data_IF_523823423173
#
_entry.id   IF_523823423173
#
_cell.length_a   1.000
_cell.length_b   1.000
_cell.length_c   1.000
_cell.angle_alpha   90.00
_cell.angle_beta   90.00
_cell.angle_gamma   90.00
#
_symmetry.space_group_name_H-M   'P 1'
#
loop_
_entity.id
_entity.type
_entity.pdbx_description
1 polymer ?
#
# COMPACT_ATOMS: atom_id res chain seq x y z
N UNK A 1 6.52 16.76 21.01
CA UNK A 1 5.78 17.47 21.64
C UNK A 1 4.81 18.63 21.21
N UNK A 2 5.67 19.74 20.04
CA UNK A 2 4.92 20.70 19.76
C UNK A 2 3.17 20.22 19.21
N UNK A 3 3.35 19.26 18.22
CA UNK A 3 1.79 19.00 17.86
C UNK A 3 1.15 18.14 18.88
N UNK A 4 1.64 17.52 20.24
CA UNK A 4 0.76 17.16 21.38
C UNK A 4 -0.03 18.26 21.64
N UNK A 5 0.71 19.42 22.26
CA UNK A 5 0.58 20.78 22.59
C UNK A 5 -1.07 21.37 22.32
N UNK A 6 -0.41 21.78 20.38
CA UNK A 6 -1.12 22.24 19.79
C UNK A 6 -2.53 20.99 18.99
N UNK A 7 -2.55 20.04 19.69
CA UNK A 7 -4.03 19.46 19.41
C UNK A 7 -4.50 19.14 20.50
N UNK A 8 -4.04 19.38 21.76
CA UNK A 8 -4.12 19.04 23.28
C UNK A 8 -6.69 19.27 23.66
N UNK A 9 -6.85 19.91 22.84
CA UNK A 9 -8.10 20.24 23.19
C UNK A 9 -9.00 19.70 22.45
N UNK A 10 -7.97 18.70 21.79
CA UNK A 10 -8.84 17.47 20.35
C UNK A 10 -8.80 16.30 21.69
N UNK A 11 -8.59 15.67 23.02
CA UNK A 11 -8.47 15.34 23.90
C UNK A 11 -9.86 14.78 24.36
N UNK A 12 -11.16 13.95 23.79
CA UNK A 12 -12.20 13.88 24.37
C UNK A 12 -12.08 12.78 25.97
N UNK A 13 -11.15 11.99 25.94
CA UNK A 13 -10.86 11.39 26.86
C UNK A 13 -9.71 11.46 27.61
N UNK A 14 -9.22 11.91 28.96
CA UNK A 14 -8.18 11.80 29.42
C UNK A 14 -7.77 10.30 29.56
N UNK A 15 -8.09 9.20 29.68
CA UNK A 15 -7.81 8.07 30.43
C UNK A 15 -7.34 7.20 28.75
N UNK A 16 -7.24 7.76 28.12
CA UNK A 16 -6.79 7.34 26.40
C UNK A 16 -5.78 8.13 25.90
N UNK A 17 -5.10 9.15 26.58
CA UNK A 17 -4.02 10.26 26.53
C UNK A 17 -3.30 9.15 25.97
N UNK A 18 -2.50 8.26 26.29
CA UNK A 18 -1.45 7.27 25.87
C UNK A 18 -1.33 6.66 24.87
N UNK A 19 -2.87 6.48 24.35
CA UNK A 19 -3.19 6.01 23.05
C UNK A 19 -3.14 7.05 21.81
N UNK A 20 -3.41 8.26 22.38
CA UNK A 20 -4.00 9.41 21.21
C UNK A 20 -2.52 10.08 21.58
N UNK A 21 -1.34 9.87 22.21
CA UNK A 21 -0.09 10.34 22.07
C UNK A 21 0.25 9.64 21.05
N UNK A 22 0.57 8.27 21.12
CA UNK A 22 0.49 7.57 20.15
C UNK A 22 -0.01 7.42 18.50
N UNK A 23 -0.96 7.77 18.80
CA UNK A 23 -1.63 8.45 17.41
C UNK A 23 -1.04 9.62 16.97
N UNK A 24 -1.24 10.23 17.30
CA UNK A 24 0.15 12.12 16.68
C UNK A 24 1.13 12.16 16.57
N UNK A 25 2.20 10.83 17.52
CA UNK A 25 3.34 10.19 16.88
C UNK A 25 3.52 9.41 15.70
N UNK A 26 2.48 8.95 15.29
CA UNK A 26 2.22 7.66 14.37
C UNK A 26 1.78 8.32 13.13
N UNK A 27 0.64 9.45 12.91
CA UNK A 27 0.82 10.58 11.91
C UNK A 27 1.74 11.26 11.89
N UNK A 28 2.55 11.82 12.73
CA UNK A 28 4.03 12.88 12.15
C UNK A 28 4.95 12.33 11.74
N UNK A 29 5.36 10.66 11.84
CA UNK A 29 6.06 10.06 11.22
C UNK A 29 5.38 10.00 10.07
N UNK A 30 4.53 9.68 9.52
CA UNK A 30 3.83 9.42 8.52
C UNK A 30 4.03 10.50 7.54
N UNK A 31 3.53 11.95 7.85
CA UNK A 31 3.87 12.92 7.52
C UNK A 31 4.98 13.03 6.93
N UNK A 32 5.98 12.90 7.66
CA UNK A 32 7.16 13.19 7.38
C UNK A 32 7.97 12.63 6.76
N UNK A 33 7.47 11.28 6.16
CA UNK A 33 8.41 10.09 5.35
C UNK A 33 7.19 10.62 3.82
N UNK A 34 5.87 10.82 3.72
CA UNK A 34 5.25 11.53 2.85
C UNK A 34 5.73 12.93 1.95
N UNK A 35 6.09 13.60 2.98
CA UNK A 35 6.84 15.04 2.60
C UNK A 35 8.40 14.56 2.04
N UNK A 36 9.16 13.51 2.96
CA UNK A 36 10.33 13.43 2.33
C UNK A 36 10.57 12.80 0.68
N UNK A 37 9.82 11.92 0.59
CA UNK A 37 9.72 11.39 -0.78
C UNK A 37 8.71 12.15 -1.79
N UNK A 38 8.22 13.46 -1.28
CA UNK A 38 7.73 14.90 -2.45
C UNK A 38 8.91 15.70 -2.50
N UNK A 39 9.75 15.75 -2.12
CA UNK A 39 10.96 16.74 -1.82
C UNK A 39 12.12 16.43 -2.25
N UNK A 40 12.13 15.34 -2.15
CA UNK A 40 14.11 14.65 -2.73
C UNK A 40 14.11 15.41 -3.69
N UNK A 41 15.25 15.86 -4.45
CA UNK A 41 15.80 16.08 -5.95
C UNK A 41 16.58 14.67 -6.14
N UNK A 42 16.25 13.58 -7.16
CA UNK A 42 16.95 12.53 -7.48
C UNK A 42 18.44 12.52 -7.66
N UNK A 43 19.02 12.47 -7.05
CA UNK A 43 20.73 12.59 -7.32
C UNK A 43 20.87 12.18 -8.91
N UNK A 44 21.54 13.15 -9.34
CA UNK A 44 21.87 13.22 -11.26
C UNK A 44 22.74 11.83 -11.09
N UNK A 45 23.02 10.94 -9.95
CA UNK A 45 24.17 9.71 -10.02
C UNK A 45 23.63 8.75 -8.83
N UNK A 46 22.30 8.25 -9.10
CA UNK A 46 22.11 6.92 -8.15
C UNK A 46 23.00 5.65 -8.69
N UNK A 47 24.20 5.70 -8.43
CA UNK A 47 24.50 3.75 -8.46
C UNK A 47 23.89 3.35 -7.15
N UNK A 48 22.41 3.02 -7.68
CA UNK A 48 21.44 2.35 -6.87
C UNK A 48 20.89 1.19 -7.71
N UNK A 49 22.31 0.35 -7.95
CA UNK A 49 22.14 -1.03 -8.58
C UNK A 49 23.02 -1.69 -7.72
N UNK A 50 22.64 -1.74 -5.94
CA UNK A 50 22.62 -2.49 -5.85
C UNK A 50 21.27 -3.63 -5.58
N UNK A 51 21.63 -5.00 -6.37
CA UNK A 51 19.93 -5.32 -6.60
C UNK A 51 19.59 -5.55 -5.35
N UNK A 52 18.79 -5.29 -4.81
CA UNK A 52 17.98 -5.61 -3.66
C UNK A 52 17.52 -7.10 -4.08
N UNK A 53 17.03 -7.87 -3.43
CA UNK A 53 16.72 -9.41 -3.74
C UNK A 53 14.83 -9.24 -4.06
N UNK A 54 14.42 -8.56 -3.74
CA UNK A 54 13.30 -7.53 -3.82
C UNK A 54 12.42 -7.13 -5.11
N UNK A 55 13.18 -6.70 -6.00
CA UNK A 55 13.10 -5.60 -7.40
C UNK A 55 13.10 -6.86 -8.15
N UNK A 56 13.37 -7.41 -8.40
CA UNK A 56 13.31 -8.65 -9.35
C UNK A 56 12.03 -9.49 -9.50
N UNK A 57 11.53 -9.87 -8.06
CA UNK A 57 10.67 -10.56 -8.04
C UNK A 57 9.21 -9.72 -7.89
N UNK A 58 9.59 -8.18 -7.55
CA UNK A 58 8.63 -6.96 -8.13
C UNK A 58 8.11 -7.33 -9.19
N UNK A 59 9.23 -6.87 -10.66
CA UNK A 59 9.19 -6.72 -11.72
C UNK A 59 8.44 -7.94 -12.34
N UNK A 60 9.14 -9.08 -12.31
CA UNK A 60 8.28 -10.09 -12.26
C UNK A 60 6.88 -10.49 -12.18
N UNK A 61 6.42 -10.16 -10.72
CA UNK A 61 4.75 -10.38 -10.36
C UNK A 61 3.64 -9.33 -11.17
N UNK A 62 4.56 -7.87 -11.17
CA UNK A 62 4.18 -7.06 -11.84
C UNK A 62 2.79 -7.27 -13.03
N UNK A 63 3.10 -8.15 -13.86
CA UNK A 63 1.80 -8.24 -14.90
C UNK A 63 0.74 -8.94 -13.99
N UNK A 64 0.76 -10.32 -13.36
CA UNK A 64 -0.06 -10.95 -12.62
C UNK A 64 -1.04 -9.98 -11.97
N UNK A 65 -0.16 -8.66 -11.16
CA UNK A 65 -0.67 -8.24 -10.25
C UNK A 65 -1.92 -7.45 -10.83
N UNK A 66 -1.06 -6.92 -12.28
CA UNK A 66 -2.08 -5.63 -13.01
C UNK A 66 -3.51 -6.90 -13.65
N UNK A 67 -3.60 -7.96 -14.01
CA UNK A 67 -4.46 -8.77 -14.59
C UNK A 67 -5.30 -8.80 -13.34
N UNK A 68 -5.10 -9.31 -12.20
CA UNK A 68 -5.60 -9.60 -10.68
C UNK A 68 -6.84 -8.21 -10.40
N UNK A 69 -6.02 -6.85 -10.51
CA UNK A 69 -6.55 -5.74 -10.35
C UNK A 69 -7.25 -5.07 -11.51
N UNK A 70 -7.06 -5.81 -12.77
CA UNK A 70 -7.81 -5.88 -13.33
C UNK A 70 -9.49 -6.52 -14.18
N UNK A 71 -9.20 -7.73 -12.85
CA UNK A 71 -10.02 -8.51 -12.78
C UNK A 71 -11.04 -8.07 -11.57
N UNK A 72 -10.77 -7.08 -10.72
CA UNK A 72 -11.54 -6.72 -9.64
C UNK A 72 -13.11 -6.64 -10.12
N UNK A 73 -14.16 -6.58 -9.11
CA UNK A 73 -15.06 -5.85 -9.88
C UNK A 73 -14.98 -4.24 -9.39
N UNK A 74 -15.67 -3.32 -10.73
CA UNK A 74 -15.39 -2.26 -11.15
C UNK A 74 -15.22 -1.10 -9.68
N UNK A 75 -15.97 -0.98 -9.26
CA UNK A 75 -15.99 -0.48 -7.94
C UNK A 75 -15.06 -0.60 -7.09
N UNK A 76 -14.23 -1.72 -6.69
CA UNK A 76 -12.91 -2.06 -5.87
C UNK A 76 -11.99 -1.86 -6.81
N UNK A 77 -11.87 -1.81 -8.11
CA UNK A 77 -10.89 -1.49 -9.16
C UNK A 77 -10.53 -0.15 -9.26
N UNK A 78 -11.96 0.46 -9.15
CA UNK A 78 -11.66 2.04 -9.67
C UNK A 78 -11.01 2.78 -8.20
N UNK A 79 -11.66 2.14 -7.23
CA UNK A 79 -10.90 2.32 -5.48
C UNK A 79 -9.85 2.52 -5.47
N UNK A 80 -9.06 1.11 -5.47
CA UNK A 80 -7.80 1.33 -5.34
C UNK A 80 -7.18 1.66 -6.30
N UNK A 81 -7.04 2.01 -8.02
CA UNK A 81 -6.73 2.74 -8.92
C UNK A 81 -6.41 4.62 -8.19
N UNK A 82 -7.49 4.90 -8.03
CA UNK A 82 -7.65 6.18 -7.13
C UNK A 82 -6.70 6.44 -6.04
N UNK A 83 -6.87 5.53 -4.70
CA UNK A 83 -6.08 5.40 -3.56
C UNK A 83 -4.92 5.10 -3.89
N UNK A 84 -4.56 4.21 -4.08
CA UNK A 84 -3.16 3.59 -4.34
C UNK A 84 -1.94 4.01 -5.84
N UNK A 85 -2.56 4.31 -6.89
CA UNK A 85 -1.89 4.72 -7.82
C UNK A 85 -2.05 6.22 -8.32
N UNK A 86 -3.16 6.80 -8.21
CA UNK A 86 -3.25 8.12 -8.01
C UNK A 86 -3.10 8.93 -7.07
N UNK A 87 -3.27 8.33 -5.31
CA UNK A 87 -2.59 8.68 -3.89
C UNK A 87 -3.53 9.78 -3.66
N UNK A 88 -4.81 9.42 -4.33
CA UNK A 88 -5.76 10.08 -3.29
C UNK A 88 -6.28 9.94 -1.63
N UNK A 89 -6.62 10.19 -0.68
CA UNK A 89 -7.00 10.02 0.44
C UNK A 89 -8.52 9.50 0.33
N UNK A 90 -8.83 8.38 1.09
CA UNK A 90 -9.88 7.79 1.45
C UNK A 90 -11.06 8.85 1.36
N UNK A 91 -11.06 10.44 1.44
CA UNK A 91 -11.78 11.41 1.87
C UNK A 91 -12.14 11.66 0.75
N UNK A 92 -11.19 12.00 -0.17
CA UNK A 92 -10.73 12.53 -1.48
C UNK A 92 -12.01 11.44 -2.33
N UNK A 93 -11.49 10.31 -2.25
CA UNK A 93 -12.35 8.90 -2.94
C UNK A 93 -13.94 9.50 -2.54
N UNK A 94 -14.40 9.57 -1.39
CA UNK A 94 -15.86 9.52 -1.03
C UNK A 94 -16.05 10.80 -1.74
N UNK A 95 -15.58 11.99 -2.02
CA UNK A 95 -15.75 13.20 -2.43
C UNK A 95 -16.02 13.05 -3.94
N UNK A 96 -15.13 12.65 -4.87
CA UNK A 96 -15.22 12.21 -6.05
C UNK A 96 -15.96 11.16 -6.55
N UNK A 97 -16.20 10.14 -6.37
CA UNK A 97 -17.19 8.86 -6.16
C UNK A 97 -18.71 9.14 -5.62
N UNK A 98 -18.73 10.40 -5.21
CA UNK A 98 -20.27 10.39 -4.48
C UNK A 98 -20.80 9.77 -3.22
N UNK A 99 -20.43 9.40 -2.37
CA UNK A 99 -19.95 8.05 -1.60
C UNK A 99 -19.77 8.77 -0.13
N UNK A 100 -20.27 8.42 1.48
CA UNK A 100 -19.79 8.79 2.74
C UNK A 100 -18.39 8.02 2.31
N UNK A 101 -17.29 8.59 3.37
CA UNK A 101 -16.39 8.77 4.16
C UNK A 101 -15.99 6.86 4.36
N UNK A 102 -17.65 6.76 5.18
CA UNK A 102 -17.07 5.35 6.10
C UNK A 102 -17.60 4.73 4.38
N UNK A 103 -18.22 4.56 3.74
CA UNK A 103 -18.58 3.87 2.17
C UNK A 103 -17.29 3.76 1.44
N UNK A 104 -16.29 4.62 1.49
CA UNK A 104 -15.32 5.04 0.54
C UNK A 104 -14.15 4.04 1.39
N UNK A 105 -14.06 4.34 2.62
CA UNK A 105 -13.00 3.37 3.76
C UNK A 105 -13.11 2.06 3.17
N UNK A 106 -14.67 1.51 3.36
CA UNK A 106 -15.45 0.21 3.21
C UNK A 106 -15.26 -0.32 1.54
N UNK A 107 -15.24 0.71 0.70
CA UNK A 107 -14.87 -0.02 -0.12
C UNK A 107 -13.51 0.18 -0.97
N UNK A 108 -11.82 0.47 -0.28
CA UNK A 108 -10.76 0.43 0.01
C UNK A 108 -10.55 -0.75 0.36
N UNK A 109 -11.27 -0.86 1.95
CA UNK A 109 -10.79 -2.63 2.38
C UNK A 109 -11.07 -3.22 1.75
N UNK A 110 -12.49 -3.69 1.38
CA UNK A 110 -12.96 -4.63 0.73
C UNK A 110 -11.88 -4.57 -0.87
N UNK A 111 -11.60 -3.92 -1.64
CA UNK A 111 -10.78 -4.05 -2.69
C UNK A 111 -9.79 -4.53 -2.21
N UNK A 112 -8.84 -4.00 -1.48
CA UNK A 112 -7.80 -4.58 -0.29
C UNK A 112 -7.45 -6.51 -0.17
N UNK A 113 -8.65 -6.64 0.21
CA UNK A 113 -9.02 -7.94 0.91
C UNK A 113 -9.19 -9.00 -0.48
N UNK A 114 -10.02 -8.57 -1.64
CA UNK A 114 -10.44 -9.41 -2.80
C UNK A 114 -8.97 -9.76 -3.43
N UNK A 115 -8.65 -8.13 -3.82
CA UNK A 115 -6.97 -8.77 -4.20
C UNK A 115 -5.86 -9.36 -3.41
N UNK A 116 -5.76 -9.29 -1.97
CA UNK A 116 -5.41 -10.06 -1.47
C UNK A 116 -5.13 -11.47 -1.39
N UNK A 117 -6.94 -12.17 -1.55
CA UNK A 117 -7.74 -13.39 -1.61
C UNK A 117 -7.07 -13.56 -2.92
N UNK A 118 -6.98 -12.83 -3.94
CA UNK A 118 -6.70 -13.66 -5.41
C UNK A 118 -5.08 -14.20 -5.30
N UNK A 119 -4.05 -12.99 -5.05
CA UNK A 119 -2.83 -13.28 -4.74
C UNK A 119 -2.71 -14.75 -4.03
N UNK A 120 -3.21 -14.78 -2.76
CA UNK A 120 -3.05 -15.95 -2.16
C UNK A 120 -3.61 -17.62 -2.55
N UNK A 121 -4.67 -17.43 -2.93
CA UNK A 121 -5.00 -18.23 -4.35
C UNK A 121 -4.03 -18.64 -5.46
N UNK A 122 -3.88 -17.79 -6.36
CA UNK A 122 -2.37 -18.04 -7.16
C UNK A 122 -1.04 -18.76 -6.69
N UNK A 123 -0.70 -17.75 -5.59
CA UNK A 123 0.77 -17.96 -4.93
C UNK A 123 1.06 -18.23 -3.03
N UNK A 124 1.98 -19.42 -2.97
CA UNK A 124 2.24 -19.29 -1.76
C UNK A 124 3.41 -17.77 -1.79
N UNK A 125 3.31 -17.01 -0.83
CA UNK A 125 3.97 -16.17 -0.73
C UNK A 125 4.99 -16.60 0.47
N UNK A 126 5.89 -15.94 0.46
CA UNK A 126 7.33 -16.17 1.81
C UNK A 126 7.49 -14.45 1.93
N UNK A 127 7.00 -13.61 3.05
CA UNK A 127 6.77 -12.49 3.56
C UNK A 127 8.01 -12.38 4.63
N UNK A 128 9.08 -11.19 4.81
CA UNK A 128 9.50 -10.68 6.12
C UNK A 128 8.56 -10.32 6.98
N UNK A 129 9.53 -9.75 8.07
CA UNK A 129 8.61 -9.21 9.42
C UNK A 129 8.38 -7.72 8.72
N UNK A 130 8.95 -7.67 7.88
CA UNK A 130 8.20 -6.02 6.97
C UNK A 130 7.42 -5.82 6.23
N UNK A 131 7.04 -6.66 5.70
CA UNK A 131 6.20 -6.98 4.41
C UNK A 131 6.32 -7.31 3.50
N UNK A 132 7.50 -7.46 2.83
CA UNK A 132 8.53 -7.76 1.83
C UNK A 132 8.08 -9.02 1.60
N UNK A 133 7.99 -9.46 0.24
CA UNK A 133 8.08 -10.65 -0.03
C UNK A 133 9.54 -10.89 -0.50
N UNK A 134 10.03 -12.12 -0.44
CA UNK A 134 11.10 -12.43 0.03
C UNK A 134 11.12 -13.86 -1.56
N UNK A 135 10.13 -14.60 -1.35
CA UNK A 135 9.98 -15.48 -2.23
C UNK A 135 8.34 -15.83 -2.58
N UNK A 136 8.21 -16.59 -3.85
CA UNK A 136 7.12 -16.94 -4.38
C UNK A 136 6.46 -18.78 -4.90
N UNK A 137 6.04 -19.07 -4.26
CA UNK A 137 5.59 -20.43 -5.19
C UNK A 137 4.19 -20.54 -6.28
N UNK A 138 4.14 -20.31 -7.19
CA UNK A 138 3.08 -20.28 -8.08
C UNK A 138 2.50 -21.75 -8.05
N UNK A 139 1.08 -21.20 -7.53
CA UNK A 139 -0.01 -22.19 -7.36
C UNK A 139 -1.15 -22.47 -8.57
N UNK A 140 -0.54 -21.39 -9.35
CA UNK A 140 -1.64 -21.48 -10.46
C UNK A 140 -0.25 -21.18 -12.04
N UNK A 141 -1.09 -21.52 -12.74
CA UNK A 141 -0.19 -21.18 -14.61
C UNK A 141 -0.05 -19.88 -14.81
N UNK A 142 -0.88 -19.23 -14.43
CA UNK A 142 -0.57 -17.35 -15.09
C UNK A 142 0.77 -17.14 -13.80
N UNK A 143 1.41 -17.58 -12.97
CA UNK A 143 2.69 -17.15 -12.60
C UNK A 143 3.74 -18.02 -13.03
N UNK A 144 3.71 -19.18 -13.16
CA UNK A 144 4.70 -19.89 -13.86
C UNK A 144 5.71 -19.75 -14.83
N UNK A 145 4.51 -18.52 -16.22
CA UNK A 145 5.27 -18.34 -17.21
C UNK A 145 6.16 -16.77 -16.58
N UNK A 146 6.00 -16.55 -15.83
CA UNK A 146 7.13 -15.52 -15.88
C UNK A 146 8.97 -15.82 -14.96
N UNK A 147 8.38 -16.77 -14.27
CA UNK A 147 9.58 -17.39 -14.01
C UNK A 147 10.62 -17.95 -14.37
N UNK A 148 10.70 -17.73 -15.72
CA UNK A 148 11.67 -18.81 -16.99
C UNK A 148 12.41 -17.43 -17.07
N UNK A 149 13.24 -16.39 -16.54
CA UNK A 149 13.33 -14.63 -17.20
C UNK A 149 15.04 -15.09 -15.97
N UNK A 150 15.23 -15.68 -15.12
CA UNK A 150 15.70 -15.12 -14.29
C UNK A 150 16.93 -16.14 -13.61
N UNK A 151 17.27 -16.86 -14.89
CA UNK A 151 18.44 -18.22 -15.27
C UNK A 151 18.80 -18.01 -16.52
N UNK A 152 20.38 -17.38 -16.96
CA UNK A 152 21.21 -17.52 -17.40
C UNK A 152 22.23 -16.30 -17.17
#
# INVERSE_FOLDING_TARGET
>A
FLKIHAHVDTLRNEEKLQGWIFQITRNAIHDYYRSYKATSPLPETLDLAEDLPGDDLVAELAPCIKEMVDNLPNDYREALILTEYQGLTQKELGEKLGISFSGAKSRVQRAREKLKTMLLDCCHFEIDRLGRVIDYQPRCDCCSTHTSSAAL
#
